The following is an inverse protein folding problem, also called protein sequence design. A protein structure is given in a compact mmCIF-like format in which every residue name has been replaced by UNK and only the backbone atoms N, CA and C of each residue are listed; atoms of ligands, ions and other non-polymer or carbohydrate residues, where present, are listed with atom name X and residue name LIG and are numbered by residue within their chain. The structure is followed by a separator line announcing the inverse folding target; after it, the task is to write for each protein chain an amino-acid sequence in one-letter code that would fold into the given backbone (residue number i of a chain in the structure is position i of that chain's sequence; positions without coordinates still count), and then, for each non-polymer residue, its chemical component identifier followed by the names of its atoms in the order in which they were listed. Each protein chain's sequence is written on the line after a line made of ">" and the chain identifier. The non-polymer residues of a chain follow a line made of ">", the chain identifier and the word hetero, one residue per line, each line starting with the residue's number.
data_IF_457294921936
#
_entry.id   IF_457294921936
#
_cell.length_a   1.000
_cell.length_b   1.000
_cell.length_c   1.000
_cell.angle_alpha   90.00
_cell.angle_beta   90.00
_cell.angle_gamma   90.00
#
_symmetry.space_group_name_H-M   'P 1'
#
loop_
_entity.id
_entity.type
_entity.pdbx_description
1 polymer ?
#
# COMPACT_ATOMS: atom_id res chain seq x y z
N UNK A 1 38.04 20.02 -87.39
CA UNK A 1 36.57 19.58 -87.55
C UNK A 1 35.82 18.69 -86.39
N UNK A 2 35.37 19.15 -85.75
CA UNK A 2 34.44 18.82 -84.39
C UNK A 2 34.83 18.17 -83.34
N UNK A 3 34.69 19.23 -82.64
CA UNK A 3 34.04 19.02 -80.93
C UNK A 3 33.41 17.53 -80.74
N UNK A 4 33.81 17.64 -78.72
CA UNK A 4 32.78 17.30 -77.82
C UNK A 4 33.15 16.23 -76.77
N UNK A 5 33.05 16.70 -75.44
CA UNK A 5 32.40 17.33 -74.77
C UNK A 5 32.90 16.87 -73.41
N UNK A 6 33.08 17.51 -72.38
CA UNK A 6 32.55 17.74 -70.93
C UNK A 6 33.16 16.34 -70.24
N UNK A 7 33.44 16.11 -68.39
CA UNK A 7 33.06 17.13 -67.89
C UNK A 7 33.96 16.74 -66.23
N UNK A 8 34.29 17.75 -64.99
CA UNK A 8 34.36 18.06 -64.07
C UNK A 8 33.40 16.53 -62.95
N UNK A 9 34.11 15.52 -62.46
CA UNK A 9 33.77 15.29 -61.71
C UNK A 9 34.52 15.84 -59.67
N UNK A 10 33.86 16.58 -59.30
CA UNK A 10 34.13 17.04 -58.40
C UNK A 10 33.21 16.61 -57.41
N UNK A 11 33.87 15.65 -56.07
CA UNK A 11 33.14 15.18 -55.37
C UNK A 11 32.52 15.81 -53.95
N UNK A 12 31.41 16.07 -54.33
CA UNK A 12 30.81 16.83 -53.26
C UNK A 12 30.29 16.37 -52.43
N UNK A 13 31.09 16.01 -51.25
CA UNK A 13 30.31 15.33 -49.79
C UNK A 13 29.51 16.32 -49.03
N UNK A 14 28.20 16.07 -49.69
CA UNK A 14 27.09 16.59 -49.32
C UNK A 14 26.58 16.06 -47.64
N UNK A 15 27.13 17.06 -47.03
CA UNK A 15 26.50 16.70 -45.38
C UNK A 15 24.93 17.28 -45.44
N UNK A 16 24.47 15.83 -46.06
CA UNK A 16 23.10 15.70 -45.52
C UNK A 16 22.35 16.82 -43.87
N UNK A 17 22.40 17.19 -43.26
CA UNK A 17 21.91 18.17 -42.27
C UNK A 17 20.54 16.82 -42.56
N UNK A 18 20.55 15.65 -41.29
CA UNK A 18 19.40 15.51 -41.35
C UNK A 18 18.99 16.48 -40.39
N UNK A 19 17.07 16.64 -40.85
CA UNK A 19 16.80 17.77 -39.63
C UNK A 19 16.41 16.68 -38.47
N UNK A 20 17.54 17.22 -37.28
CA UNK A 20 17.07 16.08 -35.95
C UNK A 20 15.62 16.88 -35.69
N UNK A 21 14.60 15.44 -35.84
CA UNK A 21 12.95 15.80 -35.59
C UNK A 21 12.73 15.87 -34.18
N UNK A 22 12.42 17.04 -33.55
CA UNK A 22 12.16 17.29 -32.51
C UNK A 22 10.93 15.77 -32.11
N UNK A 23 11.41 14.75 -30.86
CA UNK A 23 10.67 14.09 -30.76
C UNK A 23 9.53 15.00 -29.79
N UNK A 24 8.61 15.15 -30.46
CA UNK A 24 7.14 15.34 -29.55
C UNK A 24 6.58 14.48 -27.80
N UNK A 25 7.40 14.36 -27.38
CA UNK A 25 7.79 13.71 -26.14
C UNK A 25 6.70 14.55 -25.40
N UNK A 26 5.35 13.97 -24.84
CA UNK A 26 4.26 13.97 -24.13
C UNK A 26 4.43 13.69 -22.38
N UNK A 27 3.94 13.92 -21.62
CA UNK A 27 4.24 13.97 -19.96
C UNK A 27 2.76 13.91 -19.59
N UNK A 28 2.30 12.63 -18.69
CA UNK A 28 1.46 12.86 -17.90
C UNK A 28 1.21 12.63 -16.32
N UNK A 29 0.99 13.41 -15.78
CA UNK A 29 0.94 13.63 -14.41
C UNK A 29 -0.02 13.15 -14.12
N UNK A 30 -0.24 11.35 -12.89
CA UNK A 30 -1.47 11.22 -12.40
C UNK A 30 -2.62 11.13 -13.48
N UNK A 31 -2.68 10.40 -14.82
CA UNK A 31 -3.12 10.07 -15.95
C UNK A 31 -3.53 10.99 -16.90
N UNK A 32 -3.45 12.49 -16.17
CA UNK A 32 -3.89 14.13 -16.76
C UNK A 32 -2.35 14.46 -18.35
N UNK A 33 -3.10 14.57 -19.13
CA UNK A 33 -1.22 15.24 -20.22
C UNK A 33 -1.38 16.51 -19.47
N UNK A 34 0.19 16.98 -19.54
CA UNK A 34 0.67 18.30 -18.76
C UNK A 34 0.70 19.17 -20.31
N UNK A 35 -0.24 20.08 -20.48
CA UNK A 35 0.51 21.10 -21.29
C UNK A 35 1.15 22.34 -20.63
N UNK A 36 2.02 22.13 -21.44
CA UNK A 36 3.81 23.20 -20.97
C UNK A 36 3.15 24.25 -21.31
N UNK A 37 3.21 25.42 -20.74
CA UNK A 37 3.62 26.70 -21.77
C UNK A 37 4.99 27.33 -21.70
N UNK A 38 4.75 27.12 -23.00
CA UNK A 38 6.38 27.21 -23.87
C UNK A 38 7.30 25.91 -23.89
N UNK A 39 8.28 25.94 -23.30
CA UNK A 39 9.57 24.71 -23.42
C UNK A 39 8.81 23.36 -22.93
N UNK A 40 8.81 22.65 -23.28
CA UNK A 40 7.87 21.35 -22.41
C UNK A 40 9.24 20.32 -22.70
N UNK A 41 8.96 18.70 -22.23
CA UNK A 41 9.55 17.92 -22.35
C UNK A 41 10.51 18.01 -23.54
N UNK A 42 12.00 17.41 -22.99
CA UNK A 42 12.84 17.40 -24.01
C UNK A 42 13.72 16.12 -23.95
N UNK A 43 14.22 15.27 -25.00
CA UNK A 43 15.35 14.04 -24.65
C UNK A 43 16.65 14.67 -25.42
N UNK A 44 17.22 14.66 -24.04
CA UNK A 44 18.38 14.75 -24.16
C UNK A 44 19.57 13.86 -23.28
N UNK A 45 20.43 13.46 -24.48
CA UNK A 45 20.96 11.90 -23.88
C UNK A 45 20.62 11.12 -23.67
N UNK A 46 19.36 10.55 -23.94
CA UNK A 46 18.45 9.11 -24.14
C UNK A 46 17.45 9.39 -23.02
N UNK A 47 17.53 10.65 -22.38
CA UNK A 47 16.46 10.40 -20.76
C UNK A 47 15.37 11.71 -21.16
N UNK A 48 14.53 11.79 -20.69
CA UNK A 48 13.56 13.00 -20.91
C UNK A 48 13.55 13.62 -19.78
N UNK A 49 13.95 15.40 -20.33
CA UNK A 49 14.34 16.01 -19.46
C UNK A 49 12.62 16.87 -19.31
N UNK A 50 12.18 17.13 -18.49
CA UNK A 50 11.05 17.74 -18.00
C UNK A 50 10.83 19.11 -17.08
N UNK A 51 10.39 20.51 -17.42
CA UNK A 51 10.40 21.50 -16.83
C UNK A 51 9.53 21.34 -15.56
N UNK A 52 10.62 21.42 -14.28
CA UNK A 52 10.48 20.63 -12.78
C UNK A 52 9.16 21.70 -12.27
N UNK A 53 8.95 22.77 -12.39
CA UNK A 53 7.36 23.60 -12.14
C UNK A 53 6.01 22.53 -12.63
N UNK A 54 6.18 22.07 -13.86
CA UNK A 54 5.13 22.10 -14.92
C UNK A 54 4.22 20.92 -14.36
N UNK A 55 5.69 19.81 -13.68
CA UNK A 55 5.42 18.64 -13.53
C UNK A 55 5.00 18.46 -12.25
N UNK A 56 5.94 18.95 -11.40
CA UNK A 56 6.16 18.90 -9.51
C UNK A 56 4.84 20.17 -8.94
N UNK A 57 4.82 21.25 -9.60
CA UNK A 57 3.69 21.75 -8.78
C UNK A 57 2.12 20.85 -9.16
N UNK A 58 2.34 20.02 -10.07
CA UNK A 58 1.17 19.07 -10.17
C UNK A 58 0.96 18.04 -9.18
N UNK A 59 1.91 17.45 -8.90
CA UNK A 59 2.36 16.69 -7.18
C UNK A 59 2.10 17.00 -6.23
N UNK A 60 1.89 18.23 -6.29
CA UNK A 60 1.67 18.68 -4.78
C UNK A 60 2.84 19.52 -4.73
N UNK A 61 4.03 19.26 -5.20
CA UNK A 61 5.14 20.22 -4.34
C UNK A 61 5.61 21.14 -4.55
N UNK A 62 5.87 22.06 -3.51
CA UNK A 62 6.31 23.81 -3.36
C UNK A 62 8.15 23.57 -4.56
N UNK A 63 7.81 23.97 -5.68
CA UNK A 63 9.54 24.58 -6.59
C UNK A 63 9.91 25.45 -5.91
N UNK A 64 11.02 25.90 -5.31
CA UNK A 64 11.66 27.35 -5.26
C UNK A 64 12.72 27.21 -6.11
N UNK A 65 13.05 28.44 -6.56
CA UNK A 65 14.13 28.93 -6.93
C UNK A 65 15.21 29.64 -6.98
N UNK A 66 16.49 29.13 -5.98
CA UNK A 66 17.15 30.35 -5.83
C UNK A 66 18.29 30.66 -7.12
N UNK A 67 17.91 31.78 -7.48
CA UNK A 67 18.89 32.10 -8.98
C UNK A 67 20.58 32.50 -8.63
N UNK A 68 20.94 32.97 -7.48
CA UNK A 68 22.18 33.21 -6.46
C UNK A 68 22.94 32.03 -6.78
N UNK A 69 22.27 30.84 -6.12
CA UNK A 69 22.69 29.45 -5.95
C UNK A 69 23.05 28.29 -6.72
N UNK A 70 21.93 28.89 -7.98
CA UNK A 70 21.19 28.18 -9.27
C UNK A 70 21.13 27.00 -8.50
N UNK A 71 20.20 26.52 -7.49
CA UNK A 71 19.31 25.56 -6.94
C UNK A 71 18.21 25.75 -7.34
N UNK A 72 17.39 24.81 -7.19
CA UNK A 72 16.28 24.17 -7.00
C UNK A 72 15.67 23.05 -5.73
N UNK A 73 14.69 23.49 -5.23
CA UNK A 73 14.26 23.14 -3.91
C UNK A 73 12.65 22.64 -4.28
N UNK A 74 12.58 21.17 -4.29
CA UNK A 74 11.21 20.77 -4.08
C UNK A 74 10.95 20.53 -2.53
N UNK A 75 9.99 20.79 -1.87
CA UNK A 75 9.01 20.02 -0.52
C UNK A 75 8.18 20.30 -1.18
N UNK A 76 7.62 18.62 -0.16
CA UNK A 76 6.27 18.00 0.20
C UNK A 76 6.47 17.23 1.01
N UNK A 77 5.25 17.23 2.23
CA UNK A 77 4.95 16.74 3.17
C UNK A 77 7.19 16.91 4.17
N UNK A 78 7.53 15.52 4.38
CA UNK A 78 8.87 15.56 5.23
C UNK A 78 9.52 15.31 3.98
N UNK A 79 9.51 15.51 2.68
CA UNK A 79 10.19 15.59 1.73
C UNK A 79 11.00 16.94 1.20
N UNK A 80 12.08 16.94 1.22
CA UNK A 80 13.09 17.72 0.82
C UNK A 80 14.16 17.54 -0.54
N UNK A 81 14.00 18.12 -1.46
CA UNK A 81 14.92 17.37 -2.87
C UNK A 81 15.66 18.28 -3.52
N UNK A 82 16.89 18.69 -3.30
CA UNK A 82 17.43 19.81 -3.56
C UNK A 82 18.43 19.59 -4.65
N UNK A 83 18.33 20.66 -6.05
CA UNK A 83 18.75 20.00 -7.25
C UNK A 83 19.87 21.42 -7.34
N UNK A 84 20.91 21.30 -7.71
CA UNK A 84 21.99 22.60 -7.92
C UNK A 84 22.11 21.95 -9.93
N UNK A 85 22.11 23.45 -10.05
CA UNK A 85 22.29 23.28 -11.79
C UNK A 85 23.23 22.95 -12.19
N UNK A 86 23.64 22.25 -13.27
CA UNK A 86 24.73 21.59 -14.21
C UNK A 86 25.91 20.36 -12.74
N UNK A 87 24.61 19.99 -11.50
CA UNK A 87 25.69 19.16 -11.08
C UNK A 87 24.81 17.57 -11.26
N UNK A 88 25.66 16.61 -11.51
CA UNK A 88 25.27 15.46 -11.46
C UNK A 88 24.65 14.63 -10.02
N UNK A 89 24.88 15.16 -9.42
CA UNK A 89 24.35 15.07 -7.87
C UNK A 89 23.25 16.03 -7.01
N UNK A 90 22.08 14.67 -7.47
CA UNK A 90 21.23 16.10 -6.01
C UNK A 90 20.89 15.24 -5.22
N UNK A 91 20.47 15.91 -3.97
CA UNK A 91 19.44 15.07 -2.53
C UNK A 91 18.57 15.12 -2.19
N UNK A 92 18.32 14.32 -1.30
CA UNK A 92 16.65 13.89 -1.00
C UNK A 92 17.11 13.90 0.77
N UNK A 93 16.24 14.84 1.44
CA UNK A 93 16.42 14.81 2.82
C UNK A 93 18.07 15.25 3.36
N UNK A 94 18.76 15.28 2.44
CA UNK A 94 20.36 15.59 2.81
C UNK A 94 21.49 14.42 2.02
N UNK A 95 20.61 12.97 1.85
CA UNK A 95 20.73 11.77 0.98
C UNK A 95 21.44 12.43 -0.41
N UNK A 96 22.28 12.33 -0.45
CA UNK A 96 23.50 12.36 -2.17
C UNK A 96 22.21 10.93 -3.06
N UNK A 97 21.97 11.65 -4.00
CA UNK A 97 21.85 10.54 -5.58
C UNK A 97 22.82 11.29 -6.78
N UNK A 98 23.35 9.97 -7.39
CA UNK A 98 23.98 10.71 -8.77
C UNK A 98 22.81 10.19 -9.52
N UNK A 99 22.43 11.00 -10.77
CA UNK A 99 21.44 11.57 -11.90
C UNK A 99 22.59 11.40 -12.79
N UNK A 100 22.01 10.52 -13.99
CA UNK A 100 22.58 10.40 -15.10
C UNK A 100 23.26 11.37 -15.94
N UNK A 101 22.17 12.76 -16.22
CA UNK A 101 21.89 13.85 -17.35
C UNK A 101 22.15 14.75 -16.05
N UNK A 102 22.53 16.19 -15.69
CA UNK A 102 22.57 16.77 -15.30
C UNK A 102 21.24 17.64 -15.43
N UNK A 103 21.10 18.51 -14.41
CA UNK A 103 19.86 19.94 -14.78
C UNK A 103 20.34 20.73 -15.63
N UNK A 104 19.69 21.14 -16.30
CA UNK A 104 20.28 22.16 -17.15
C UNK A 104 18.76 23.45 -17.48
N UNK A 105 19.55 24.50 -17.78
CA UNK A 105 18.52 25.86 -18.01
C UNK A 105 18.47 25.66 -19.65
N UNK A 106 17.10 25.16 -19.94
CA UNK A 106 16.94 25.27 -21.40
C UNK A 106 15.67 26.29 -21.66
N UNK A 107 15.85 27.47 -22.34
CA UNK A 107 14.80 28.66 -23.05
C UNK A 107 14.34 29.01 -21.65
N UNK A 108 15.09 29.18 -20.70
CA UNK A 108 14.42 29.77 -19.68
C UNK A 108 13.63 28.94 -18.37
N UNK A 109 13.46 27.42 -18.84
CA UNK A 109 12.95 26.66 -17.96
C UNK A 109 14.28 25.51 -17.53
N UNK A 110 14.14 25.33 -16.13
CA UNK A 110 14.88 24.42 -15.45
C UNK A 110 14.65 23.09 -15.46
N UNK A 111 15.12 21.96 -16.53
CA UNK A 111 14.64 20.92 -17.51
C UNK A 111 15.43 19.88 -16.30
N UNK A 112 14.96 19.07 -15.48
CA UNK A 112 15.48 17.63 -14.96
C UNK A 112 14.91 16.27 -15.65
N UNK A 113 15.64 15.16 -15.37
CA UNK A 113 15.56 13.88 -16.02
C UNK A 113 14.28 13.72 -15.14
N UNK A 114 13.24 13.82 -15.79
CA UNK A 114 11.60 12.42 -15.05
C UNK A 114 12.14 11.80 -14.32
N UNK A 115 12.53 10.72 -14.89
CA UNK A 115 13.08 9.49 -13.92
C UNK A 115 13.77 9.73 -12.29
N UNK A 116 14.80 10.64 -12.49
CA UNK A 116 16.04 10.59 -11.40
C UNK A 116 14.52 11.47 -10.76
N UNK A 117 14.03 12.59 -10.77
CA UNK A 117 13.30 13.43 -10.06
C UNK A 117 12.15 12.85 -9.35
N UNK A 118 11.74 12.07 -10.36
CA UNK A 118 10.55 10.54 -9.81
C UNK A 118 10.55 9.88 -8.69
N UNK A 119 11.82 9.17 -8.95
CA UNK A 119 12.84 8.05 -7.93
C UNK A 119 12.76 9.28 -6.69
N UNK A 120 13.32 10.46 -6.32
CA UNK A 120 13.70 10.79 -5.38
C UNK A 120 12.21 11.65 -4.84
N UNK A 121 11.61 11.70 -5.40
CA UNK A 121 9.99 11.91 -4.91
C UNK A 121 8.64 11.38 -4.53
N UNK A 122 9.72 9.85 -4.61
CA UNK A 122 9.17 8.34 -4.72
C UNK A 122 8.24 8.15 -5.69
N UNK A 123 7.49 8.95 -6.71
CA UNK A 123 6.67 8.62 -7.76
C UNK A 123 7.17 7.16 -8.95
N UNK A 124 6.26 6.82 -9.52
CA UNK A 124 6.47 5.80 -10.14
C UNK A 124 6.26 5.85 -11.63
N UNK A 125 7.62 5.91 -12.60
CA UNK A 125 7.66 6.37 -14.24
C UNK A 125 7.76 5.54 -15.05
N UNK A 126 7.07 5.66 -15.74
CA UNK A 126 6.69 4.57 -17.13
C UNK A 126 7.13 5.92 -18.71
N UNK A 127 7.49 4.75 -19.57
CA UNK A 127 7.28 5.21 -20.84
C UNK A 127 6.73 4.79 -21.67
N UNK A 128 5.50 4.82 -22.39
CA UNK A 128 5.14 4.20 -23.45
C UNK A 128 5.36 4.65 -25.05
N UNK A 129 6.77 3.68 -25.44
CA UNK A 129 7.43 3.91 -26.42
C UNK A 129 6.19 4.53 -28.07
N UNK A 130 5.45 3.79 -28.06
CA UNK A 130 4.02 3.70 -29.40
C UNK A 130 3.42 5.09 -28.98
N UNK A 131 2.95 5.65 -27.86
CA UNK A 131 2.60 6.79 -27.81
C UNK A 131 3.32 7.72 -27.38
N UNK A 132 4.68 7.61 -27.40
CA UNK A 132 5.74 8.83 -27.00
C UNK A 132 5.31 9.41 -25.70
N UNK A 133 4.72 8.85 -24.76
CA UNK A 133 4.30 9.52 -23.59
C UNK A 133 5.19 9.03 -22.23
N UNK A 134 5.58 10.06 -21.50
CA UNK A 134 6.75 9.81 -20.21
C UNK A 134 5.63 9.84 -19.32
N UNK A 135 4.80 9.26 -18.50
CA UNK A 135 4.10 8.83 -17.72
C UNK A 135 4.83 9.13 -16.18
N UNK A 136 4.24 9.75 -15.20
CA UNK A 136 4.89 9.82 -13.65
C UNK A 136 3.53 9.92 -12.58
N UNK A 137 3.36 9.13 -12.08
CA UNK A 137 2.50 8.63 -10.89
C UNK A 137 3.06 8.49 -9.47
N UNK A 138 2.30 9.86 -8.65
CA UNK A 138 2.46 9.87 -7.23
C UNK A 138 1.40 8.44 -6.86
N UNK A 139 1.96 7.56 -6.79
CA UNK A 139 0.84 6.47 -6.16
C UNK A 139 0.37 6.80 -4.78
N UNK A 140 0.94 7.42 -3.98
CA UNK A 140 0.54 7.64 -2.57
C UNK A 140 -0.67 9.03 -2.79
N UNK A 141 0.20 10.10 -3.59
CA UNK A 141 -0.70 11.24 -3.85
C UNK A 141 -1.75 11.00 -4.47
N UNK A 142 -1.75 10.30 -6.01
CA UNK A 142 -2.69 10.07 -6.56
C UNK A 142 -4.18 9.76 -6.23
N UNK A 143 -4.04 8.56 -5.00
CA UNK A 143 -5.23 8.06 -4.48
C UNK A 143 -5.55 9.06 -3.29
N UNK A 144 -4.68 9.82 -2.65
CA UNK A 144 -5.29 11.04 -1.83
C UNK A 144 -6.26 12.52 -2.96
N UNK A 145 -5.34 12.82 -3.67
CA UNK A 145 -6.75 13.84 -4.66
C UNK A 145 -7.61 13.44 -5.25
N UNK A 146 -8.23 12.06 -5.22
CA UNK A 146 -9.21 11.38 -5.68
C UNK A 146 -10.11 11.34 -4.58
N UNK A 147 -9.80 11.55 -3.83
CA UNK A 147 -10.51 11.02 -1.88
C UNK A 147 -10.55 12.02 -1.08
N UNK A 148 -11.65 13.32 -1.25
CA UNK A 148 -11.65 14.43 -0.12
C UNK A 148 -11.56 14.38 1.21
N UNK A 149 -9.95 15.36 1.47
CA UNK A 149 -9.52 14.93 2.83
C UNK A 149 -10.45 16.12 3.68
N UNK A 150 -11.78 15.93 3.69
CA UNK A 150 -12.48 17.11 5.38
C UNK A 150 -12.95 15.66 5.73
N UNK A 151 -13.76 14.92 4.79
CA UNK A 151 -14.29 13.46 5.13
C UNK A 151 -13.98 12.09 5.65
N UNK A 152 -12.72 12.25 4.75
CA UNK A 152 -12.19 10.75 4.67
C UNK A 152 -11.07 10.55 5.60
N UNK A 153 -10.77 11.31 6.53
CA UNK A 153 -10.07 11.21 8.06
C UNK A 153 -11.17 10.84 9.00
N UNK A 154 -12.39 11.31 8.37
CA UNK A 154 -13.39 11.36 9.77
C UNK A 154 -13.87 9.94 9.57
N UNK A 155 -14.27 9.63 8.14
CA UNK A 155 -14.60 8.24 8.20
C UNK A 155 -13.86 7.07 8.32
N UNK A 156 -12.52 7.42 8.13
CA UNK A 156 -11.40 6.25 7.95
C UNK A 156 -11.13 6.33 10.05
N UNK A 157 -11.55 7.37 10.77
CA UNK A 157 -10.98 7.40 12.19
C UNK A 157 -12.18 6.72 12.77
N UNK A 158 -13.52 6.82 12.63
CA UNK A 158 -14.69 6.28 12.80
C UNK A 158 -14.89 4.77 12.61
N UNK A 159 -14.44 4.67 11.27
CA UNK A 159 -13.92 3.09 11.08
C UNK A 159 -12.81 2.68 11.88
N UNK A 160 -11.47 3.10 12.08
CA UNK A 160 -10.99 2.62 13.00
C UNK A 160 -11.32 2.50 14.28
N UNK A 161 -12.14 3.21 15.13
CA UNK A 161 -12.75 3.41 16.31
C UNK A 161 -14.04 2.10 16.53
N UNK A 162 -14.70 1.84 15.03
CA UNK A 162 -15.70 1.31 15.38
C UNK A 162 -14.35 -0.63 14.83
N UNK A 163 -13.77 -0.61 14.61
CA UNK A 163 -12.66 -2.21 14.28
C UNK A 163 -12.09 -1.80 15.53
N UNK A 164 -11.78 -1.14 16.29
CA UNK A 164 -11.19 -1.24 17.56
C UNK A 164 -12.25 -1.88 19.19
N UNK A 165 -13.46 -1.43 18.32
CA UNK A 165 -14.66 -1.27 19.88
C UNK A 165 -15.06 -2.84 19.37
N UNK A 166 -14.90 -3.64 18.28
CA UNK A 166 -15.01 -5.05 17.36
C UNK A 166 -13.90 -5.78 17.95
N UNK A 167 -12.71 -5.31 18.06
CA UNK A 167 -11.50 -6.31 18.12
C UNK A 167 -11.78 -6.27 20.03
N UNK A 168 -11.81 -5.36 20.70
CA UNK A 168 -12.15 -5.45 22.42
C UNK A 168 -13.50 -6.70 22.46
N UNK A 169 -14.85 -6.53 21.65
CA UNK A 169 -15.37 -6.81 22.44
C UNK A 169 -14.79 -8.73 21.70
N UNK A 170 -14.20 -9.03 20.72
CA UNK A 170 -13.93 -10.37 20.33
C UNK A 170 -12.67 -10.68 21.50
N UNK A 171 -11.71 -9.75 21.67
CA UNK A 171 -10.55 -10.43 23.18
C UNK A 171 -11.90 -10.41 24.09
N UNK A 172 -12.79 -9.93 24.81
CA UNK A 172 -13.42 -10.19 25.57
C UNK A 172 -14.25 -11.51 25.55
N UNK A 173 -14.51 -11.66 24.66
CA UNK A 173 -15.11 -13.48 24.56
C UNK A 173 -14.62 -14.38 24.70
N UNK A 174 -13.29 -14.26 23.73
CA UNK A 174 -12.19 -15.21 23.93
C UNK A 174 -11.95 -15.52 24.75
N UNK A 175 -11.43 -14.43 25.77
CA UNK A 175 -10.49 -14.51 26.93
C UNK A 175 -10.93 -15.58 28.30
N UNK A 176 -12.74 -15.65 28.74
CA UNK A 176 -13.04 -15.86 29.61
C UNK A 176 -13.07 -17.67 28.92
N UNK A 177 -13.16 -17.37 27.70
CA UNK A 177 -13.58 -19.42 27.52
C UNK A 177 -12.45 -19.77 27.19
N UNK A 178 -11.30 -18.95 26.70
CA UNK A 178 -10.19 -20.13 26.62
C UNK A 178 -9.27 -20.33 28.08
N UNK A 179 -9.67 -19.31 28.74
CA UNK A 179 -9.14 -20.22 30.18
C UNK A 179 -10.02 -21.43 30.84
N UNK A 180 -11.28 -21.21 30.59
CA UNK A 180 -12.08 -22.65 30.88
C UNK A 180 -11.76 -23.79 29.72
N UNK A 181 -11.41 -23.54 28.62
CA UNK A 181 -10.98 -24.61 27.83
C UNK A 181 -9.25 -25.12 28.18
N UNK A 182 -8.20 -23.68 28.55
CA UNK A 182 -7.22 -24.15 29.29
C UNK A 182 -7.24 -25.11 30.17
N UNK A 183 -8.18 -24.81 31.21
CA UNK A 183 -8.54 -25.32 32.50
C UNK A 183 -8.64 -27.15 32.48
N UNK A 184 -9.66 -27.21 31.20
CA UNK A 184 -9.86 -28.77 30.83
C UNK A 184 -8.90 -29.19 30.01
N UNK A 185 -7.90 -28.68 29.56
CA UNK A 185 -6.64 -29.47 28.85
C UNK A 185 -5.80 -29.78 30.10
N UNK A 186 -5.27 -29.04 30.99
CA UNK A 186 -4.75 -29.09 31.66
C UNK A 186 -4.76 -29.94 33.06
N UNK A 187 -6.31 -30.88 32.94
CA UNK A 187 -6.52 -31.49 34.18
C UNK A 187 -5.79 -32.87 33.75
N UNK A 188 -5.38 -33.39 34.95
CA UNK A 188 -4.88 -34.49 35.38
C UNK A 188 -6.15 -35.39 35.50
N UNK A 189 -6.38 -36.36 34.27
CA UNK A 189 -7.40 -37.44 34.60
C UNK A 189 -6.86 -38.38 35.53
N UNK A 190 -5.92 -39.01 36.19
CA UNK A 190 -6.01 -39.29 37.51
C UNK A 190 -6.12 -38.75 39.23
N UNK A 191 -6.64 -37.53 38.92
CA UNK A 191 -6.65 -36.25 39.90
C UNK A 191 -8.01 -35.93 40.10
N UNK A 192 -8.72 -36.05 38.87
CA UNK A 192 -10.20 -35.09 39.16
C UNK A 192 -11.42 -36.87 38.94
N UNK A 193 -12.37 -36.02 39.90
CA UNK A 193 -13.25 -37.59 40.11
C UNK A 193 -14.76 -36.96 39.09
N UNK A 194 -15.38 -38.11 38.57
CA UNK A 194 -15.75 -38.04 37.10
C UNK A 194 -17.13 -37.04 37.49
N UNK A 195 -17.79 -36.42 38.81
CA UNK A 195 -18.35 -35.58 38.83
C UNK A 195 -17.47 -33.98 38.57
N UNK A 196 -16.79 -33.96 39.15
CA UNK A 196 -15.76 -32.62 38.69
C UNK A 196 -15.38 -32.88 37.32
N UNK A 197 -14.98 -33.26 36.27
CA UNK A 197 -14.80 -34.01 35.09
C UNK A 197 -16.02 -33.45 34.33
N UNK A 198 -17.16 -33.61 34.88
CA UNK A 198 -18.49 -33.58 33.87
C UNK A 198 -18.87 -32.40 34.11
N UNK A 199 -18.89 -31.71 35.45
CA UNK A 199 -19.29 -30.20 35.55
C UNK A 199 -18.24 -29.42 34.43
N UNK A 200 -16.85 -29.63 34.79
CA UNK A 200 -16.16 -29.09 33.43
C UNK A 200 -16.21 -29.09 32.61
N UNK A 201 -16.56 -30.41 31.87
CA UNK A 201 -17.27 -30.61 30.40
C UNK A 201 -18.61 -30.00 29.96
N UNK A 202 -19.74 -29.75 31.13
CA UNK A 202 -20.68 -28.72 30.92
C UNK A 202 -20.39 -27.43 30.68
N UNK A 203 -19.53 -27.50 31.23
CA UNK A 203 -18.77 -25.71 31.72
C UNK A 203 -18.09 -24.93 30.14
N UNK A 204 -17.55 -26.27 29.62
CA UNK A 204 -16.52 -25.69 28.49
C UNK A 204 -17.97 -26.32 26.84
N UNK A 205 -18.76 -26.59 26.62
CA UNK A 205 -19.83 -26.93 26.13
C UNK A 205 -20.47 -25.53 25.73
N UNK A 206 -20.86 -25.23 27.58
CA UNK A 206 -21.63 -24.02 27.53
C UNK A 206 -21.07 -22.55 27.44
N UNK A 207 -19.55 -22.35 27.77
CA UNK A 207 -19.26 -21.20 27.49
C UNK A 207 -18.90 -21.29 25.73
N UNK A 208 -18.17 -22.29 25.17
CA UNK A 208 -18.33 -22.13 24.08
C UNK A 208 -19.39 -22.38 22.88
N UNK A 209 -20.86 -22.47 23.19
CA UNK A 209 -21.45 -21.80 22.52
C UNK A 209 -22.38 -20.38 22.57
N UNK A 210 -22.02 -20.47 23.81
CA UNK A 210 -21.73 -18.80 24.20
C UNK A 210 -21.24 -17.91 23.33
N UNK A 211 -19.65 -18.35 23.44
CA UNK A 211 -18.79 -17.49 22.65
C UNK A 211 -19.18 -17.52 21.29
N UNK A 212 -19.58 -18.70 20.60
CA UNK A 212 -19.73 -18.85 19.60
C UNK A 212 -20.80 -17.78 19.09
N UNK A 213 -22.06 -18.03 19.72
CA UNK A 213 -23.53 -16.80 19.95
C UNK A 213 -23.24 -15.50 19.68
N UNK A 214 -21.92 -14.55 20.04
CA UNK A 214 -21.62 -13.74 20.08
C UNK A 214 -20.61 -13.45 19.15
N UNK A 215 -19.65 -14.07 18.66
CA UNK A 215 -18.93 -14.00 17.36
C UNK A 215 -19.55 -14.13 16.13
N UNK A 216 -20.84 -15.00 16.31
CA UNK A 216 -22.07 -14.71 15.12
C UNK A 216 -22.42 -13.32 15.12
N UNK A 217 -22.70 -12.54 16.49
CA UNK A 217 -23.25 -11.11 16.11
C UNK A 217 -22.09 -9.82 15.74
N UNK A 218 -21.27 -10.60 16.74
CA UNK A 218 -19.79 -9.40 16.39
C UNK A 218 -19.78 -9.63 14.48
N UNK A 219 -19.78 -10.89 14.08
CA UNK A 219 -19.42 -10.82 12.57
C UNK A 219 -20.81 -9.87 12.03
N UNK A 220 -22.21 -9.98 12.34
CA UNK A 220 -23.08 -9.54 11.50
C UNK A 220 -22.91 -8.14 12.27
N UNK A 221 -22.15 -7.57 13.25
CA UNK A 221 -22.72 -6.01 13.79
C UNK A 221 -21.20 -5.66 11.99
N UNK A 222 -20.31 -6.24 12.34
CA UNK A 222 -18.80 -6.12 11.25
C UNK A 222 -19.43 -5.97 9.84
N UNK A 223 -21.07 -7.09 9.30
CA UNK A 223 -21.12 -6.88 8.13
C UNK A 223 -21.83 -5.92 7.83
N UNK A 224 -22.10 -4.95 8.62
CA UNK A 224 -23.08 -3.79 8.39
C UNK A 224 -21.93 -2.81 8.43
N UNK A 225 -20.47 -2.71 8.70
CA UNK A 225 -19.33 -1.44 9.06
C UNK A 225 -19.13 -1.05 7.38
N UNK A 226 -18.98 0.30 7.34
CA UNK A 226 -18.90 0.67 6.16
C UNK A 226 -17.06 0.79 6.10
N UNK A 227 -17.16 0.34 4.76
CA UNK A 227 -15.50 0.57 4.91
C UNK A 227 -14.75 1.27 4.02
N UNK A 228 -13.75 2.37 4.65
CA UNK A 228 -13.78 3.22 3.62
C UNK A 228 -12.49 2.96 3.34
N UNK A 229 -12.28 3.44 1.82
CA UNK A 229 -10.92 3.02 0.97
C UNK A 229 -9.69 2.76 2.14
N UNK A 230 -9.06 1.76 1.97
CA UNK A 230 -7.65 1.56 2.81
C UNK A 230 -7.94 0.74 3.78
N UNK A 231 -9.35 0.40 3.97
CA UNK A 231 -9.83 -0.02 4.71
C UNK A 231 -9.95 -1.73 4.60
N UNK A 232 -10.22 -2.27 3.92
CA UNK A 232 -10.07 -3.14 3.29
C UNK A 232 -9.52 -4.15 4.00
N UNK A 233 -8.04 -4.11 3.97
CA UNK A 233 -7.51 -5.36 5.06
C UNK A 233 -7.74 -5.35 6.24
N UNK A 234 -8.26 -4.38 7.10
CA UNK A 234 -8.42 -4.01 8.38
C UNK A 234 -9.88 -5.10 8.57
N UNK A 235 -10.41 -5.00 7.98
CA UNK A 235 -11.76 -5.47 7.20
C UNK A 235 -11.61 -7.41 7.55
N UNK A 236 -10.98 -7.21 6.01
CA UNK A 236 -11.06 -8.61 6.00
C UNK A 236 -10.10 -9.54 6.99
N UNK A 237 -9.19 -8.99 7.43
CA UNK A 237 -8.31 -9.70 9.10
C UNK A 237 -9.40 -9.84 9.95
N UNK A 238 -9.99 -9.27 10.06
CA UNK A 238 -11.34 -8.88 11.59
C UNK A 238 -11.90 -10.31 10.94
N UNK A 239 -12.35 -10.31 9.66
CA UNK A 239 -13.61 -11.18 9.37
C UNK A 239 -13.37 -12.63 9.33
N UNK A 240 -11.57 -13.02 8.94
CA UNK A 240 -11.29 -14.05 8.72
C UNK A 240 -10.83 -14.45 10.65
N UNK A 241 -10.13 -13.46 11.50
CA UNK A 241 -10.46 -13.85 12.21
C UNK A 241 -11.71 -14.53 13.18
N UNK A 242 -12.61 -14.02 13.04
CA UNK A 242 -13.94 -14.35 13.06
C UNK A 242 -14.73 -15.52 12.60
N UNK A 243 -14.04 -15.68 11.73
CA UNK A 243 -14.27 -17.41 10.69
C UNK A 243 -13.71 -18.25 11.81
N UNK A 244 -12.10 -17.97 12.29
CA UNK A 244 -11.96 -19.13 12.44
C UNK A 244 -11.92 -19.32 13.88
N UNK A 245 -12.82 -18.20 15.11
CA UNK A 245 -13.02 -18.37 16.66
C UNK A 245 -14.23 -19.09 16.12
N UNK A 246 -15.12 -18.84 15.15
CA UNK A 246 -16.70 -19.46 15.00
C UNK A 246 -16.43 -20.85 14.55
N UNK A 247 -15.63 -21.16 14.07
CA UNK A 247 -15.33 -22.60 13.67
C UNK A 247 -14.53 -23.39 14.47
N UNK A 248 -13.63 -22.81 15.40
CA UNK A 248 -13.24 -23.82 16.93
C UNK A 248 -14.48 -23.55 17.91
N UNK A 249 -14.91 -22.98 18.24
CA UNK A 249 -16.00 -23.09 18.91
C UNK A 249 -16.96 -23.72 18.92
N UNK A 250 -17.76 -23.65 17.32
CA UNK A 250 -18.18 -25.03 17.33
C UNK A 250 -17.97 -26.14 17.46
N UNK A 251 -17.01 -26.67 16.93
CA UNK A 251 -16.13 -27.78 16.84
C UNK A 251 -16.14 -28.42 18.29
N UNK A 252 -16.02 -27.21 19.42
CA UNK A 252 -15.35 -27.54 21.02
C UNK A 252 -17.07 -27.71 21.48
N UNK A 253 -17.90 -27.00 21.10
CA UNK A 253 -19.47 -27.27 21.21
C UNK A 253 -19.60 -28.63 21.10
N UNK A 254 -19.41 -28.90 19.60
CA UNK A 254 -20.00 -30.41 19.36
C UNK A 254 -19.16 -31.76 19.83
N UNK A 255 -18.34 -31.88 19.97
CA UNK A 255 -17.60 -32.58 20.51
C UNK A 255 -17.88 -32.76 21.79
N UNK A 256 -17.66 -31.92 22.30
CA UNK A 256 -18.52 -31.95 24.03
C UNK A 256 -19.63 -32.04 24.54
N UNK A 257 -20.39 -31.76 23.35
CA UNK A 257 -21.72 -32.29 23.44
C UNK A 257 -22.19 -33.75 23.38
N UNK A 258 -21.33 -34.24 22.07
CA UNK A 258 -21.05 -35.97 22.13
C UNK A 258 -20.80 -36.86 23.35
N UNK A 259 -19.37 -36.32 23.95
CA UNK A 259 -19.23 -36.33 24.92
C UNK A 259 -20.11 -36.52 26.15
N UNK A 260 -21.12 -35.51 26.34
CA UNK A 260 -22.15 -35.51 26.76
C UNK A 260 -23.26 -36.81 27.41
N UNK A 261 -23.39 -37.05 25.68
CA UNK A 261 -24.26 -37.98 25.18
C UNK A 261 -23.95 -39.03 25.51
N UNK A 262 -22.78 -39.07 25.68
CA UNK A 262 -22.02 -40.76 25.43
C UNK A 262 -21.61 -41.22 24.54
N UNK A 263 -21.55 -40.57 23.20
CA UNK A 263 -21.19 -41.00 22.19
C UNK A 263 -19.75 -40.42 22.10
N UNK A 264 -18.71 -41.45 21.37
CA UNK A 264 -17.37 -41.32 20.48
C UNK A 264 -17.16 -40.20 19.58
N UNK A 265 -16.65 -39.04 19.71
CA UNK A 265 -15.99 -38.31 18.85
C UNK A 265 -15.53 -38.43 17.53
N UNK A 266 -15.09 -38.12 16.65
CA UNK A 266 -14.30 -38.98 15.12
C UNK A 266 -12.77 -38.65 15.81
N UNK A 267 -12.35 -39.32 14.55
CA UNK A 267 -10.70 -39.08 14.54
C UNK A 267 -10.43 -37.78 14.54
N UNK A 268 -11.10 -37.14 13.00
CA UNK A 268 -10.94 -35.89 12.68
C UNK A 268 -11.45 -35.10 13.35
N UNK A 269 -12.61 -35.20 14.53
CA UNK A 269 -12.47 -34.11 15.24
C UNK A 269 -11.50 -33.59 16.43
N UNK A 270 -11.25 -34.78 16.95
CA UNK A 270 -10.06 -35.04 17.44
C UNK A 270 -8.52 -34.34 16.70
N UNK A 271 -8.37 -34.53 15.95
CA UNK A 271 -7.33 -34.54 15.21
C UNK A 271 -7.48 -32.60 14.90
N UNK A 272 -8.57 -31.89 14.75
CA UNK A 272 -8.83 -30.82 14.67
C UNK A 272 -8.93 -29.81 16.02
N UNK A 273 -9.26 -30.90 17.62
CA UNK A 273 -9.11 -30.20 18.53
C UNK A 273 -7.86 -29.86 18.90
N UNK A 274 -6.64 -30.55 18.37
CA UNK A 274 -5.07 -30.72 18.81
C UNK A 274 -4.63 -29.59 18.36
N UNK A 275 -5.18 -28.64 16.95
CA UNK A 275 -4.63 -27.68 16.44
C UNK A 275 -5.17 -26.06 16.83
N UNK A 276 -6.30 -26.02 17.66
CA UNK A 276 -7.27 -25.09 18.40
C UNK A 276 -6.17 -24.46 19.29
N UNK A 277 -6.06 -23.08 19.12
CA UNK A 277 -5.28 -22.23 20.06
C UNK A 277 -3.98 -21.54 19.15
N UNK A 278 -3.55 -22.54 17.77
CA UNK A 278 -2.51 -21.90 17.12
C UNK A 278 -3.27 -21.60 16.21
N UNK A 279 -4.50 -21.29 15.06
CA UNK A 279 -4.82 -20.89 14.42
C UNK A 279 -5.50 -19.44 14.78
N UNK A 280 -5.99 -19.96 16.00
CA UNK A 280 -6.96 -18.40 16.42
C UNK A 280 -5.78 -17.25 16.79
N UNK A 281 -4.73 -17.92 17.91
CA UNK A 281 -3.75 -17.22 18.00
C UNK A 281 -3.40 -16.36 16.78
N UNK A 282 -2.91 -16.87 15.46
CA UNK A 282 -1.74 -15.92 14.83
C UNK A 282 -3.05 -14.93 13.91
N UNK A 283 -4.32 -15.25 13.28
CA UNK A 283 -5.20 -14.65 12.81
C UNK A 283 -5.32 -13.44 14.10
N UNK A 284 -5.40 -13.43 15.41
CA UNK A 284 -5.52 -12.43 16.26
C UNK A 284 -4.46 -11.53 16.35
N UNK A 285 -3.31 -12.14 16.08
CA UNK A 285 -2.08 -11.11 16.08
C UNK A 285 -1.81 -10.73 14.84
N UNK A 286 -2.59 -10.88 13.81
CA UNK A 286 -2.44 -10.58 12.20
C UNK A 286 -3.55 -9.58 12.30
N UNK A 287 -4.34 -9.59 12.54
CA UNK A 287 -5.84 -8.70 12.89
C UNK A 287 -5.38 -7.12 13.73
N UNK A 288 -4.99 -7.80 14.73
CA UNK A 288 -4.02 -6.63 15.48
C UNK A 288 -3.04 -5.73 14.61
N UNK A 289 -1.83 -6.05 14.72
CA UNK A 289 -0.88 -5.20 13.91
C UNK A 289 -1.82 -4.91 11.85
N UNK A 290 -2.43 -5.49 11.25
CA UNK A 290 -3.08 -4.58 10.64
C UNK A 290 -3.36 -3.38 10.80
N UNK A 291 -4.69 -3.66 11.59
CA UNK A 291 -5.43 -2.47 12.21
C UNK A 291 -4.36 -1.37 13.19
N UNK A 292 -3.39 -1.90 13.57
CA UNK A 292 -2.34 -0.48 13.93
C UNK A 292 -1.98 -0.11 13.04
N UNK A 293 -1.08 -0.73 12.25
CA UNK A 293 -0.61 0.06 10.36
C UNK A 293 -1.80 0.92 10.48
N UNK A 294 -3.01 0.68 10.03
CA UNK A 294 -4.15 1.22 9.40
C UNK A 294 -4.34 2.46 10.33
N UNK A 295 -4.76 2.59 11.35
CA UNK A 295 -4.54 3.85 12.44
C UNK A 295 -3.30 4.78 12.43
N UNK A 296 -2.32 3.90 12.56
CA UNK A 296 -1.05 4.87 12.06
C UNK A 296 -1.10 5.44 10.76
N UNK A 297 -1.17 5.07 9.85
CA UNK A 297 -1.38 5.56 8.20
C UNK A 297 -2.27 6.54 8.38
N UNK A 298 -3.55 6.75 8.88
CA UNK A 298 -4.59 7.94 9.67
C UNK A 298 -3.67 9.15 10.07
N UNK A 299 -2.84 8.75 11.10
CA UNK A 299 -2.52 9.96 11.66
C UNK A 299 -1.21 10.51 11.73
N UNK A 300 -0.38 9.93 10.16
CA UNK A 300 0.65 10.30 9.39
C UNK A 300 0.23 11.03 8.34
#
# INVERSE_FOLDING_TARGET
>A
MKLKKFMCVAFATMLMSVPAFAQDVRVSVNAALVDFDGQGATVVEGRTLIPVRGVFDKLGYSVNWDAESKVVTLTKDSVTITVPVGSNVITKNGEATTIDVPAQIIEGRTMLPLRAIGDAAGCEVAWDAETKIASIVDIFGYEREYYNFETTNMEALKFAEEMNAINDKIVQTVTPFMDVYKEFNNVNPAEIDNTQLMELIQKVSTMSKSANSTFNQIKSELSAVTVPAGGERVYESAMNCLDVEINATNLISEVFDKIMAGETPTQEQMDALQKIGGEEGATMTLYNEITKEYIDSIKN
#
